data_IF_779665900133
#
_entry.id   IF_779665900133
#
_cell.length_a   1.000
_cell.length_b   1.000
_cell.length_c   1.000
_cell.angle_alpha   90.00
_cell.angle_beta   90.00
_cell.angle_gamma   90.00
#
_symmetry.space_group_name_H-M   'P 1'
#
loop_
_entity.id
_entity.type
_entity.pdbx_description
1 polymer ?
#
# COMPACT_ATOMS: atom_id res chain seq x y z
N UNK A 1 9.67 -2.79 66.70
CA UNK A 1 8.65 -3.83 67.19
C UNK A 1 7.77 -3.43 65.69
N UNK A 2 7.75 -4.26 64.57
CA UNK A 2 7.38 -4.30 63.52
C UNK A 2 5.76 -4.81 63.24
N UNK A 3 5.10 -4.47 62.49
CA UNK A 3 5.11 -5.35 60.67
C UNK A 3 5.20 -4.24 59.54
N UNK A 4 6.25 -4.92 58.19
CA UNK A 4 5.71 -6.29 57.25
C UNK A 4 4.20 -6.17 56.99
N UNK A 5 3.67 -5.18 55.71
CA UNK A 5 2.95 -5.75 55.01
C UNK A 5 3.64 -5.31 53.81
N UNK A 6 4.25 -6.98 52.79
CA UNK A 6 2.98 -7.05 51.61
C UNK A 6 2.29 -6.32 50.56
N UNK A 7 2.76 -6.37 49.48
CA UNK A 7 2.35 -5.51 48.54
C UNK A 7 3.15 -5.73 47.20
N UNK A 8 2.69 -7.28 46.97
CA UNK A 8 3.05 -7.15 45.29
C UNK A 8 3.44 -7.13 44.34
N UNK A 9 4.29 -7.64 43.97
CA UNK A 9 5.47 -8.05 42.94
C UNK A 9 4.04 -7.93 41.41
N UNK A 10 4.47 -6.90 41.28
CA UNK A 10 3.56 -6.54 39.44
C UNK A 10 5.22 -6.63 38.55
N UNK A 11 5.25 -7.83 38.37
CA UNK A 11 5.80 -8.52 37.36
C UNK A 11 5.07 -7.87 35.92
N UNK A 12 5.52 -7.12 35.40
CA UNK A 12 5.34 -6.68 33.81
C UNK A 12 5.99 -7.45 32.59
N UNK A 13 5.27 -8.48 32.67
CA UNK A 13 5.73 -9.69 31.68
C UNK A 13 4.27 -8.93 30.25
N UNK A 14 4.77 -8.41 29.50
CA UNK A 14 4.44 -8.42 28.10
C UNK A 14 5.53 -8.51 27.16
N UNK A 15 6.26 -9.87 26.94
CA UNK A 15 6.63 -10.44 25.74
C UNK A 15 5.55 -10.70 24.47
N UNK A 16 5.80 -10.35 23.69
CA UNK A 16 5.10 -10.69 22.19
C UNK A 16 3.66 -10.30 21.73
N UNK A 17 4.00 -9.39 20.98
CA UNK A 17 3.58 -9.67 19.27
C UNK A 17 4.60 -8.67 18.38
N UNK A 18 5.63 -9.18 17.73
CA UNK A 18 5.52 -8.13 16.66
C UNK A 18 4.30 -8.48 15.88
N UNK A 19 3.71 -7.62 15.55
CA UNK A 19 2.66 -7.41 14.72
C UNK A 19 3.35 -7.04 13.41
N UNK A 20 3.20 -8.27 12.90
CA UNK A 20 3.42 -8.68 11.34
C UNK A 20 2.73 -8.52 10.29
N UNK A 21 3.06 -7.07 9.73
CA UNK A 21 3.28 -7.06 8.34
C UNK A 21 2.41 -6.24 7.49
N UNK A 22 1.69 -5.15 7.87
CA UNK A 22 1.02 -4.09 7.11
C UNK A 22 1.73 -3.02 6.52
N UNK A 23 2.93 -3.22 5.39
CA UNK A 23 3.00 -1.74 5.35
C UNK A 23 2.48 -0.77 4.75
N UNK A 24 2.67 0.37 4.82
CA UNK A 24 1.41 1.67 3.96
C UNK A 24 1.24 0.67 2.46
N UNK A 25 -0.29 0.67 2.20
CA UNK A 25 -0.89 0.40 1.16
C UNK A 25 -0.80 1.59 -0.02
N UNK A 26 0.23 1.57 -1.01
CA UNK A 26 0.22 2.37 -2.00
C UNK A 26 -0.87 1.98 -2.99
N UNK A 27 -1.70 2.88 -3.41
CA UNK A 27 -2.73 2.80 -4.17
C UNK A 27 -2.21 3.82 -5.26
N UNK A 28 -3.06 3.43 -6.45
CA UNK A 28 -3.06 4.15 -7.40
C UNK A 28 -4.17 3.67 -8.26
N UNK A 29 -4.66 4.59 -9.00
CA UNK A 29 -6.10 4.72 -9.91
C UNK A 29 -6.09 5.19 -11.22
N UNK A 30 -6.88 4.14 -11.98
CA UNK A 30 -7.31 4.50 -13.23
C UNK A 30 -8.79 4.83 -13.47
N UNK A 31 -8.67 6.12 -14.31
CA UNK A 31 -10.22 6.04 -14.58
C UNK A 31 -10.41 6.82 -16.20
N UNK A 32 -11.27 6.61 -17.12
CA UNK A 32 -10.92 6.66 -18.24
C UNK A 32 -11.64 8.15 -18.83
N UNK A 33 -11.96 9.04 -17.91
CA UNK A 33 -12.08 10.63 -17.63
C UNK A 33 -10.71 10.57 -16.78
N UNK A 34 -9.10 10.05 -16.83
CA UNK A 34 -7.81 10.69 -16.07
C UNK A 34 -7.25 11.57 -17.24
N UNK A 35 -6.01 11.45 -16.39
CA UNK A 35 -4.70 11.51 -17.66
C UNK A 35 -3.43 10.66 -17.13
N UNK A 36 -2.65 10.49 -18.38
CA UNK A 36 -1.80 9.72 -17.29
C UNK A 36 -0.28 10.90 -17.39
N UNK A 37 -0.27 12.17 -17.45
CA UNK A 37 0.33 13.13 -16.28
C UNK A 37 -0.35 13.16 -15.15
N UNK A 38 -1.11 12.58 -14.63
CA UNK A 38 -1.63 13.28 -13.40
C UNK A 38 -0.97 11.83 -12.38
N UNK A 39 -0.83 12.31 -10.92
CA UNK A 39 -0.11 11.53 -10.41
C UNK A 39 -0.74 10.11 -9.64
N UNK A 40 -1.93 9.92 -10.54
CA UNK A 40 -2.55 8.46 -10.24
C UNK A 40 -3.09 8.58 -9.00
N UNK A 41 -3.97 9.55 -8.18
CA UNK A 41 -4.51 9.85 -7.04
C UNK A 41 -5.66 9.50 -7.26
N UNK A 42 -6.62 9.22 -6.40
CA UNK A 42 -8.28 9.00 -6.43
C UNK A 42 -8.81 10.56 -7.03
N UNK A 43 -8.00 11.66 -6.58
CA UNK A 43 -8.92 12.83 -7.17
C UNK A 43 -8.47 13.23 -8.85
N UNK A 44 -7.22 13.10 -8.73
CA UNK A 44 -6.15 12.66 -10.22
C UNK A 44 -5.37 11.28 -10.52
N UNK A 45 -6.50 10.32 -11.20
CA UNK A 45 -5.76 9.31 -11.92
C UNK A 45 -5.64 9.26 -12.85
N UNK A 46 -4.62 8.23 -13.20
CA UNK A 46 -4.21 7.90 -14.53
C UNK A 46 -5.15 7.74 -15.75
N UNK A 47 -5.17 7.66 -16.86
CA UNK A 47 -6.30 6.67 -17.93
C UNK A 47 -5.35 5.99 -18.43
N UNK A 48 -4.32 5.35 -18.18
CA UNK A 48 -4.08 3.87 -18.80
C UNK A 48 -3.69 2.93 -17.77
N UNK A 49 -3.86 1.60 -18.20
CA UNK A 49 -3.66 0.77 -17.44
C UNK A 49 -1.63 0.64 -17.57
N UNK A 50 -1.20 0.87 -18.82
CA UNK A 50 -0.11 1.03 -19.13
C UNK A 50 0.59 2.22 -18.26
N UNK A 51 0.55 3.54 -17.49
CA UNK A 51 0.98 4.55 -17.18
C UNK A 51 0.94 4.11 -15.50
N UNK A 52 -0.02 3.12 -15.40
CA UNK A 52 -0.40 2.72 -13.85
C UNK A 52 0.74 1.59 -13.56
N UNK A 53 1.26 0.65 -14.42
CA UNK A 53 1.71 -0.26 -14.35
C UNK A 53 2.95 0.29 -14.46
N UNK A 54 3.62 1.42 -15.10
CA UNK A 54 4.87 2.03 -15.77
C UNK A 54 5.36 2.64 -14.12
N UNK A 55 4.11 3.29 -13.53
CA UNK A 55 4.74 3.99 -12.00
C UNK A 55 4.73 3.01 -11.20
N UNK A 56 3.83 1.72 -11.04
CA UNK A 56 4.61 0.89 -10.19
C UNK A 56 6.07 0.61 -10.22
N UNK A 57 6.19 0.27 -11.54
CA UNK A 57 7.72 -0.34 -11.98
C UNK A 57 8.82 0.57 -11.74
N UNK A 58 8.37 2.10 -11.53
CA UNK A 58 9.54 3.14 -11.01
C UNK A 58 9.35 3.41 -9.87
N UNK A 59 8.43 2.84 -8.62
CA UNK A 59 8.57 3.37 -7.61
C UNK A 59 9.19 1.74 -6.66
N UNK A 60 9.34 0.73 -7.64
CA UNK A 60 10.01 -0.89 -7.43
C UNK A 60 11.54 -0.54 -7.65
N UNK A 61 12.01 0.74 -8.55
CA UNK A 61 13.17 0.69 -8.78
C UNK A 61 13.84 1.87 -8.10
N UNK A 62 12.84 2.85 -7.91
CA UNK A 62 13.26 3.91 -7.04
C UNK A 62 13.86 3.09 -4.97
N UNK A 63 12.14 2.71 -4.80
CA UNK A 63 12.07 2.36 -3.11
C UNK A 63 12.11 1.26 -3.18
N UNK A 64 11.88 0.28 -4.22
CA UNK A 64 11.45 -1.24 -3.75
C UNK A 64 9.77 -0.84 -3.79
N UNK A 65 9.11 -2.27 -4.06
CA UNK A 65 7.47 -2.40 -3.46
C UNK A 65 7.17 -2.74 -1.93
N UNK A 66 6.53 -1.87 -1.39
CA UNK A 66 5.76 -1.35 -0.04
C UNK A 66 5.47 -3.08 0.49
N UNK A 67 5.84 -3.28 1.33
CA UNK A 67 5.72 -5.10 2.65
C UNK A 67 4.12 -5.41 1.87
N UNK A 68 3.23 -4.32 1.68
CA UNK A 68 1.86 -4.71 1.43
C UNK A 68 1.36 -5.20 0.04
N UNK A 69 2.46 -4.63 -0.94
CA UNK A 69 2.04 -4.94 -1.98
C UNK A 69 1.64 -2.73 -2.70
N UNK A 70 0.81 -3.49 -3.50
CA UNK A 70 0.40 -2.06 -4.83
C UNK A 70 -0.92 -2.61 -5.61
N UNK A 71 -1.72 -1.55 -4.44
CA UNK A 71 -3.26 -2.14 -5.38
C UNK A 71 -3.17 -0.57 -6.26
N UNK A 72 -4.19 -1.38 -7.62
CA UNK A 72 -4.99 -0.35 -8.53
C UNK A 72 -6.09 -0.38 -8.50
N UNK A 73 -6.71 0.81 -8.73
CA UNK A 73 -8.16 0.56 -8.36
C UNK A 73 -8.99 1.06 -10.28
N UNK A 74 -9.51 0.37 -10.59
CA UNK A 74 -9.88 0.80 -11.84
C UNK A 74 -11.18 1.34 -12.45
N UNK A 75 -11.68 2.37 -12.25
CA UNK A 75 -12.92 3.23 -12.31
C UNK A 75 -13.79 2.39 -13.01
N UNK A 76 -15.22 2.03 -13.54
CA UNK A 76 -15.94 1.73 -13.91
C UNK A 76 -15.82 2.10 -15.85
N UNK A 77 -15.36 1.50 -16.94
CA UNK A 77 -15.63 1.95 -18.18
C UNK A 77 -14.89 1.08 -19.38
N UNK A 78 -14.72 1.32 -20.20
CA UNK A 78 -13.57 0.20 -21.20
C UNK A 78 -12.40 1.00 -21.71
N UNK A 79 -11.52 -0.07 -21.22
CA UNK A 79 -9.66 0.50 -21.68
C UNK A 79 -9.73 -0.21 -22.34
N UNK A 80 -9.71 0.05 -24.27
CA UNK A 80 -9.20 -0.43 -25.11
C UNK A 80 -7.88 -1.03 -25.28
N UNK A 81 -7.10 -1.75 -25.24
CA UNK A 81 -5.48 -2.18 -25.43
C UNK A 81 -5.52 -2.43 -27.21
N UNK A 82 -4.41 -1.51 -27.01
CA UNK A 82 -3.80 -1.88 -28.68
C UNK A 82 -3.22 -3.00 -28.28
N UNK A 83 -2.75 -4.03 -27.58
CA UNK A 83 -2.34 -4.91 -27.61
C UNK A 83 -1.76 -5.58 -26.23
N UNK A 84 -1.04 -6.70 -26.25
CA UNK A 84 -1.53 -7.50 -24.97
C UNK A 84 -1.01 -6.81 -23.67
N UNK A 85 -1.95 -6.76 -22.99
CA UNK A 85 -1.29 -6.07 -21.62
C UNK A 85 -0.40 -6.81 -20.77
N UNK A 86 1.14 -6.65 -20.89
CA UNK A 86 2.25 -7.82 -20.06
C UNK A 86 2.53 -6.93 -18.44
N UNK A 87 2.37 -8.22 -17.47
CA UNK A 87 2.75 -7.73 -16.50
C UNK A 87 4.15 -8.81 -16.07
N UNK A 88 5.23 -8.31 -16.62
CA UNK A 88 6.15 -8.79 -16.27
C UNK A 88 6.65 -7.87 -15.55
#
# INVERSE_FOLDING_TARGET
MLPRLLGISTVLLCVGCAVGGGGPLRAFYVAVNGLDGDPGTEAKPFRTLERARDAIRALKQADGLPRGGVTVFIRGGTYPLAKTFELT
#
